data_IF_478727643911
#
_entry.id   IF_478727643911
#
_cell.length_a   1.000
_cell.length_b   1.000
_cell.length_c   1.000
_cell.angle_alpha   90.00
_cell.angle_beta   90.00
_cell.angle_gamma   90.00
#
_symmetry.space_group_name_H-M   'P 1'
#
loop_
_entity.id
_entity.type
_entity.pdbx_description
1 polymer ?
#
# COMPACT_ATOMS: atom_id res chain seq x y z
N UNK A 1 -26.38 15.51 -31.33
CA UNK A 1 -27.65 14.49 -31.23
C UNK A 1 -27.48 13.06 -30.72
N UNK A 2 -27.24 12.66 -29.13
CA UNK A 2 -27.88 12.46 -28.37
C UNK A 2 -29.34 10.91 -28.75
N UNK A 3 -28.72 10.36 -28.65
CA UNK A 3 -30.18 9.68 -27.54
C UNK A 3 -29.49 8.26 -26.70
N UNK A 4 -29.42 8.44 -25.24
CA UNK A 4 -30.06 7.93 -24.43
C UNK A 4 -30.50 6.73 -24.32
N UNK A 5 -30.22 6.07 -23.07
CA UNK A 5 -30.37 5.85 -21.74
C UNK A 5 -31.64 5.14 -21.98
N UNK A 6 -32.13 3.46 -21.82
CA UNK A 6 -32.77 3.08 -21.09
C UNK A 6 -32.81 2.08 -20.71
N UNK A 7 -32.39 1.16 -19.64
CA UNK A 7 -32.66 -0.04 -18.82
C UNK A 7 -32.52 0.15 -17.55
N UNK A 8 -33.65 0.55 -17.17
CA UNK A 8 -34.15 0.54 -15.37
C UNK A 8 -34.71 -0.38 -14.87
N UNK A 9 -34.81 -1.29 -14.19
CA UNK A 9 -35.57 -2.07 -13.46
C UNK A 9 -35.42 -3.79 -13.52
N UNK A 10 -34.46 -4.17 -12.15
CA UNK A 10 -34.94 -4.81 -11.20
C UNK A 10 -33.96 -5.70 -10.01
N UNK A 11 -34.17 -5.01 -8.92
CA UNK A 11 -33.04 -5.71 -8.13
C UNK A 11 -34.54 -6.14 -7.11
N UNK A 12 -34.57 -7.28 -6.47
CA UNK A 12 -35.23 -7.86 -5.58
C UNK A 12 -34.95 -7.13 -4.38
N UNK A 13 -35.41 -5.65 -3.46
CA UNK A 13 -34.89 -6.16 -2.37
C UNK A 13 -35.88 -7.28 -1.47
N UNK A 14 -34.52 -7.61 -1.21
CA UNK A 14 -35.06 -9.12 0.13
C UNK A 14 -34.93 -8.06 1.50
N UNK A 15 -36.05 -8.49 2.22
CA UNK A 15 -36.50 -8.30 3.51
C UNK A 15 -36.21 -9.11 4.56
N UNK A 16 -35.51 -9.51 5.23
CA UNK A 16 -35.18 -10.38 6.37
C UNK A 16 -34.70 -9.70 7.49
N UNK A 17 -35.90 -9.94 9.01
CA UNK A 17 -36.03 -9.08 10.18
C UNK A 17 -34.85 -9.98 10.91
N UNK A 18 -34.00 -9.00 11.81
CA UNK A 18 -32.58 -9.71 12.70
C UNK A 18 -31.51 -8.93 12.87
N UNK A 19 -31.29 -7.92 12.56
CA UNK A 19 -29.87 -7.39 12.91
C UNK A 19 -29.61 -6.99 14.03
N UNK A 20 -28.85 -7.96 14.56
CA UNK A 20 -28.11 -7.24 15.38
C UNK A 20 -26.95 -6.29 15.16
N UNK A 21 -27.42 -4.65 15.52
CA UNK A 21 -26.67 -3.98 15.15
C UNK A 21 -24.72 -4.14 15.70
N UNK A 22 -24.25 -4.08 14.51
CA UNK A 22 -22.83 -4.43 15.04
C UNK A 22 -22.10 -3.03 15.07
N UNK A 23 -21.18 -2.53 15.76
CA UNK A 23 -20.24 -1.38 15.73
C UNK A 23 -19.86 -0.78 14.64
N UNK A 24 -19.92 -0.08 14.15
CA UNK A 24 -19.12 0.40 13.06
C UNK A 24 -17.65 0.21 13.03
N UNK A 25 -17.43 -0.82 12.34
CA UNK A 25 -15.80 -0.97 11.75
C UNK A 25 -15.41 0.42 11.00
N UNK A 26 -14.16 0.59 11.10
CA UNK A 26 -13.03 1.69 10.36
C UNK A 26 -13.41 1.89 8.83
N UNK A 27 -12.99 2.78 8.55
CA UNK A 27 -13.34 2.61 6.67
C UNK A 27 -12.22 1.80 5.87
N UNK A 28 -11.25 1.29 6.47
CA UNK A 28 -10.20 0.25 5.65
C UNK A 28 -10.46 -0.89 5.81
N UNK A 29 -11.23 -2.09 6.63
CA UNK A 29 -11.51 -2.85 6.22
C UNK A 29 -12.60 -3.45 4.95
N UNK A 30 -11.25 -3.72 3.78
CA UNK A 30 -11.70 -3.63 2.29
C UNK A 30 -11.24 -5.21 2.41
N UNK A 31 -12.61 -5.64 1.90
CA UNK A 31 -12.68 -6.68 1.14
C UNK A 31 -11.18 -7.34 0.46
N UNK A 32 -10.47 -7.86 1.09
CA UNK A 32 -9.49 -8.55 0.21
C UNK A 32 -9.66 -8.88 -1.10
N UNK A 33 -9.15 -8.19 -1.61
CA UNK A 33 -9.39 -9.30 -3.05
C UNK A 33 -7.97 -10.12 -3.14
N UNK A 34 -8.38 -11.85 -3.41
CA UNK A 34 -7.53 -12.73 -3.53
C UNK A 34 -6.65 -11.95 -4.96
N UNK A 35 -5.72 -11.43 -5.20
CA UNK A 35 -4.82 -11.78 -6.44
C UNK A 35 -3.83 -13.11 -6.29
N UNK A 36 -3.75 -14.11 -7.72
CA UNK A 36 -3.47 -15.13 -8.25
C UNK A 36 -2.44 -14.71 -8.76
N UNK A 37 -1.11 -15.20 -8.41
CA UNK A 37 0.32 -15.43 -8.97
C UNK A 37 0.17 -16.50 -10.23
N UNK A 38 0.48 -16.25 -11.33
CA UNK A 38 0.58 -17.12 -12.18
C UNK A 38 2.35 -17.14 -12.56
N UNK A 39 3.51 -17.92 -12.46
CA UNK A 39 4.51 -17.42 -13.53
C UNK A 39 4.39 -18.31 -15.08
N UNK A 40 4.66 -17.34 -15.74
CA UNK A 40 4.54 -18.04 -17.11
C UNK A 40 6.21 -18.33 -18.01
N UNK A 41 6.57 -19.85 -17.67
CA UNK A 41 7.36 -20.00 -18.40
C UNK A 41 7.81 -19.62 -19.77
N UNK A 42 8.85 -18.38 -20.41
CA UNK A 42 9.23 -17.86 -21.54
C UNK A 42 8.45 -16.05 -21.66
N UNK A 43 7.23 -16.09 -20.60
CA UNK A 43 6.62 -15.01 -20.84
C UNK A 43 6.79 -13.88 -19.47
N UNK A 44 6.35 -14.32 -18.97
CA UNK A 44 6.64 -13.29 -17.41
C UNK A 44 5.63 -13.93 -16.54
N UNK A 45 4.94 -13.06 -15.99
CA UNK A 45 4.26 -13.21 -14.69
C UNK A 45 2.65 -12.45 -15.35
N UNK A 46 1.79 -13.87 -14.82
CA UNK A 46 0.50 -12.79 -14.07
C UNK A 46 0.25 -13.11 -13.45
N UNK A 47 -0.61 -11.97 -13.24
CA UNK A 47 -1.43 -11.66 -11.87
C UNK A 47 -2.88 -11.68 -12.01
N UNK A 48 -3.57 -12.04 -11.94
CA UNK A 48 -5.07 -12.09 -11.87
C UNK A 48 -6.10 -12.05 -10.54
N UNK A 49 -7.37 -11.63 -10.66
CA UNK A 49 -8.40 -11.58 -9.62
C UNK A 49 -9.85 -12.08 -10.08
N UNK A 50 -10.50 -12.85 -9.09
CA UNK A 50 -12.36 -12.85 -9.54
C UNK A 50 -12.88 -11.20 -8.82
N UNK A 51 -13.23 -10.75 -9.89
CA UNK A 51 -14.13 -9.30 -9.49
C UNK A 51 -15.45 -9.64 -9.03
N UNK A 52 -16.08 -8.85 -8.35
CA UNK A 52 -17.39 -8.70 -7.74
C UNK A 52 -18.42 -9.02 -8.40
N UNK A 53 -17.84 -8.62 -9.91
CA UNK A 53 -18.85 -7.86 -11.16
C UNK A 53 -18.79 -9.35 -12.02
N UNK A 54 -18.41 -10.93 -11.70
CA UNK A 54 -18.55 -11.93 -12.29
C UNK A 54 -17.53 -12.32 -13.62
N UNK A 55 -16.58 -11.32 -13.50
CA UNK A 55 -15.25 -11.11 -14.43
C UNK A 55 -14.27 -11.37 -13.58
N UNK A 56 -13.18 -12.19 -14.39
CA UNK A 56 -11.99 -12.44 -14.18
C UNK A 56 -11.00 -11.14 -14.97
N UNK A 57 -10.02 -10.14 -14.03
CA UNK A 57 -9.29 -9.83 -14.59
C UNK A 57 -7.94 -9.74 -14.04
N UNK A 58 -7.06 -10.12 -15.45
CA UNK A 58 -5.19 -9.83 -14.95
C UNK A 58 -4.64 -9.14 -15.73
N UNK A 59 -3.53 -9.42 -15.54
CA UNK A 59 -2.28 -8.13 -15.86
C UNK A 59 -1.46 -9.71 -16.14
N UNK A 60 -0.39 -9.51 -17.07
CA UNK A 60 0.47 -10.09 -17.69
C UNK A 60 1.50 -9.06 -17.48
N UNK A 61 2.81 -9.26 -16.89
CA UNK A 61 4.47 -8.55 -16.84
C UNK A 61 4.91 -9.20 -18.03
N UNK A 62 4.85 -8.80 -19.41
CA UNK A 62 6.21 -9.64 -19.74
C UNK A 62 7.24 -9.27 -19.44
N UNK A 63 8.70 -10.35 -19.42
CA UNK A 63 9.88 -9.77 -19.99
C UNK A 63 10.62 -8.94 -20.14
N UNK A 64 9.90 -8.40 -21.59
CA UNK A 64 10.31 -7.36 -22.16
C UNK A 64 9.63 -5.94 -21.83
N UNK A 65 9.27 -5.76 -20.94
CA UNK A 65 8.88 -4.83 -20.12
C UNK A 65 7.44 -4.32 -20.45
N UNK A 66 6.73 -5.14 -21.30
CA UNK A 66 5.16 -4.83 -22.21
C UNK A 66 4.23 -5.65 -20.94
N UNK A 67 3.33 -4.99 -21.06
CA UNK A 67 1.79 -5.23 -19.99
C UNK A 67 0.86 -5.88 -20.66
N UNK A 68 0.39 -6.99 -20.47
CA UNK A 68 -1.07 -6.84 -21.52
C UNK A 68 -2.39 -7.41 -19.77
N UNK A 69 -3.09 -6.60 -20.30
CA UNK A 69 -4.52 -6.66 -19.68
C UNK A 69 -5.47 -7.42 -20.59
N UNK A 70 -5.59 -8.85 -19.70
CA UNK A 70 -7.09 -9.42 -19.95
C UNK A 70 -8.52 -9.69 -19.37
N UNK A 71 -9.36 -10.11 -20.00
CA UNK A 71 -10.64 -9.97 -18.72
C UNK A 71 -11.25 -11.66 -19.54
N UNK A 72 -10.81 -12.42 -18.89
CA UNK A 72 -11.62 -13.98 -18.83
C UNK A 72 -13.35 -14.11 -18.07
N UNK A 73 -13.82 -14.95 -18.36
CA UNK A 73 -15.10 -15.34 -17.79
C UNK A 73 -14.43 -16.06 -16.03
N UNK A 74 -15.33 -16.04 -15.35
CA UNK A 74 -15.24 -16.32 -14.29
C UNK A 74 -15.00 -17.96 -14.66
N UNK A 75 -16.42 -17.98 -15.16
CA UNK A 75 -16.45 -19.47 -15.43
C UNK A 75 -15.65 -20.54 -16.57
N UNK A 76 -14.79 -20.10 -17.41
CA UNK A 76 -14.01 -20.45 -18.11
C UNK A 76 -12.77 -19.54 -17.99
N UNK A 77 -11.59 -19.73 -17.72
CA UNK A 77 -10.53 -19.07 -17.74
C UNK A 77 -9.66 -19.34 -19.01
N UNK A 78 -10.06 -19.68 -19.82
CA UNK A 78 -9.57 -20.55 -21.25
C UNK A 78 -10.12 -19.52 -22.32
N UNK A 79 -11.38 -18.99 -22.03
CA UNK A 79 -12.11 -18.55 -22.81
C UNK A 79 -11.71 -16.57 -22.63
N UNK A 80 -10.43 -16.41 -23.35
CA UNK A 80 -10.32 -14.70 -23.53
C UNK A 80 -11.34 -13.95 -24.34
N UNK A 81 -11.46 -13.50 -23.72
CA UNK A 81 -12.83 -12.59 -23.85
C UNK A 81 -12.10 -11.20 -24.62
N UNK A 82 -11.30 -10.33 -24.24
CA UNK A 82 -10.34 -9.94 -24.62
C UNK A 82 -8.91 -9.54 -24.23
N UNK A 83 -8.00 -8.96 -24.90
CA UNK A 83 -7.18 -8.84 -24.12
C UNK A 83 -6.38 -7.39 -24.81
N UNK A 84 -5.50 -6.46 -24.04
CA UNK A 84 -4.94 -5.73 -24.48
C UNK A 84 -3.59 -5.09 -24.19
N UNK A 85 -3.02 -5.05 -25.06
CA UNK A 85 -1.54 -5.21 -25.07
C UNK A 85 -0.97 -3.47 -24.57
N UNK A 86 -0.58 -3.39 -23.85
CA UNK A 86 -0.26 -2.12 -23.27
C UNK A 86 1.78 -1.23 -23.36
N UNK A 87 2.02 -0.49 -23.68
CA UNK A 87 3.32 -0.34 -23.57
C UNK A 87 3.72 -0.24 -22.10
N UNK A 88 4.94 0.47 -21.63
CA UNK A 88 5.13 0.78 -20.39
C UNK A 88 4.21 1.98 -20.11
N UNK A 89 4.78 3.16 -20.71
CA UNK A 89 4.04 4.60 -20.72
C UNK A 89 2.26 4.39 -20.32
N UNK A 90 1.83 3.25 -21.81
CA UNK A 90 0.45 3.10 -21.40
C UNK A 90 -0.36 2.35 -20.33
N UNK A 91 0.65 1.29 -20.16
CA UNK A 91 0.17 0.80 -18.29
C UNK A 91 0.43 1.84 -17.11
N UNK A 92 1.27 2.28 -17.65
CA UNK A 92 1.04 3.47 -16.16
C UNK A 92 0.45 4.94 -16.05
N UNK A 93 -0.24 5.25 -17.91
CA UNK A 93 -0.99 5.84 -17.64
C UNK A 93 -2.92 5.18 -17.15
N UNK A 94 -2.71 3.81 -17.49
CA UNK A 94 -3.97 3.10 -17.11
C UNK A 94 -3.69 3.06 -15.81
N UNK A 95 -3.08 2.86 -15.05
CA UNK A 95 -2.82 2.63 -13.51
C UNK A 95 -3.13 3.66 -13.12
N UNK A 96 -2.95 5.05 -13.69
CA UNK A 96 -2.98 6.37 -12.86
C UNK A 96 -4.62 6.38 -12.82
N UNK A 97 -5.50 6.36 -14.12
CA UNK A 97 -7.04 6.46 -13.95
C UNK A 97 -7.37 5.92 -13.22
N UNK A 98 -7.44 4.05 -13.38
CA UNK A 98 -7.63 3.34 -12.34
C UNK A 98 -7.39 3.43 -10.85
N UNK A 99 -5.98 4.33 -10.64
CA UNK A 99 -5.75 4.36 -9.19
C UNK A 99 -7.09 5.51 -8.76
N UNK A 100 -8.01 5.85 -9.06
CA UNK A 100 -8.99 6.73 -8.82
C UNK A 100 -8.64 8.17 -7.58
N UNK A 101 -7.06 8.52 -7.81
CA UNK A 101 -6.77 9.57 -7.28
C UNK A 101 -6.07 10.86 -7.89
N UNK A 102 -7.23 11.54 -8.17
CA UNK A 102 -7.08 12.77 -9.18
C UNK A 102 -7.23 13.98 -8.00
N UNK A 103 -6.51 13.80 -6.95
CA UNK A 103 -6.02 14.47 -6.07
C UNK A 103 -4.87 14.67 -5.49
N UNK A 104 -4.04 13.64 -5.70
CA UNK A 104 -2.48 13.35 -5.19
C UNK A 104 -1.41 13.67 -5.80
N UNK A 105 -1.91 14.08 -7.43
CA UNK A 105 -0.53 14.67 -8.06
C UNK A 105 -0.25 16.51 -7.58
N UNK A 106 -0.79 17.18 -6.87
CA UNK A 106 -1.01 18.11 -6.67
C UNK A 106 -0.25 18.55 -5.19
N UNK A 107 -0.39 17.33 -4.02
CA UNK A 107 0.53 17.28 -2.91
C UNK A 107 1.97 16.90 -3.15
N UNK A 108 1.66 15.53 -3.72
CA UNK A 108 2.91 14.79 -3.31
C UNK A 108 4.26 15.08 -4.47
N UNK A 109 3.75 16.17 -5.56
CA UNK A 109 4.82 16.78 -6.23
C UNK A 109 5.30 18.30 -5.38
N UNK A 110 4.91 18.67 -4.56
CA UNK A 110 5.82 19.75 -3.56
C UNK A 110 6.13 19.46 -2.64
N UNK A 111 6.22 17.68 -2.37
CA UNK A 111 6.72 17.42 -1.30
C UNK A 111 8.18 16.33 -1.40
N UNK A 112 7.78 15.68 -2.78
CA UNK A 112 9.07 14.63 -3.13
C UNK A 112 10.47 15.24 -3.89
N UNK A 113 10.75 16.35 -4.13
CA UNK A 113 11.39 16.77 -4.97
C UNK A 113 12.58 17.96 -3.82
N UNK A 114 12.45 17.55 -2.50
CA UNK A 114 13.72 17.39 -1.80
C UNK A 114 14.74 16.90 -1.92
N UNK A 115 15.70 16.66 -3.34
CA UNK A 115 16.72 15.40 -3.15
C UNK A 115 17.80 15.59 -2.13
N UNK A 116 17.54 14.35 -1.59
CA UNK A 116 18.09 14.33 -0.24
C UNK A 116 17.19 13.70 1.02
N UNK A 117 15.68 13.91 0.88
CA UNK A 117 15.08 13.70 1.77
C UNK A 117 14.31 12.35 1.93
N UNK A 118 14.38 11.55 2.97
CA UNK A 118 14.00 10.14 2.45
C UNK A 118 13.12 9.66 3.75
N UNK A 119 11.76 8.95 3.85
CA UNK A 119 10.92 8.29 5.27
C UNK A 119 10.76 7.29 4.69
N UNK A 120 10.60 6.51 6.20
CA UNK A 120 10.97 5.55 6.32
C UNK A 120 10.06 4.30 7.80
N UNK A 121 9.30 3.68 7.86
CA UNK A 121 8.66 2.85 8.81
C UNK A 121 9.64 2.13 9.26
N UNK A 122 10.32 2.25 10.65
CA UNK A 122 11.11 1.36 11.60
C UNK A 122 10.42 0.33 12.55
N UNK A 123 10.11 -0.85 12.27
CA UNK A 123 10.15 -1.80 13.37
C UNK A 123 11.41 -1.93 14.73
N UNK A 124 10.63 -1.69 16.02
CA UNK A 124 11.66 -1.85 16.95
C UNK A 124 11.10 -3.15 17.53
N UNK A 125 12.69 -3.84 17.27
CA UNK A 125 12.37 -5.56 17.41
C UNK A 125 12.77 -5.23 18.84
N UNK A 126 12.32 -6.60 19.30
CA UNK A 126 12.62 -7.33 21.04
C UNK A 126 14.00 -6.96 21.37
N UNK A 127 14.65 -7.32 20.78
CA UNK A 127 16.14 -7.01 20.90
C UNK A 127 16.69 -5.60 20.94
N UNK A 128 15.95 -4.92 20.61
CA UNK A 128 16.62 -3.10 19.93
C UNK A 128 16.70 -2.94 21.94
N UNK A 129 18.25 -2.33 22.08
CA UNK A 129 18.87 -1.97 23.18
C UNK A 129 17.80 -0.81 24.07
N UNK A 130 17.05 -0.08 22.98
CA UNK A 130 16.19 1.13 23.24
C UNK A 130 14.65 0.57 23.63
N UNK A 131 14.38 -0.99 23.61
CA UNK A 131 12.81 -0.96 24.28
C UNK A 131 12.63 -1.29 25.61
N UNK A 132 11.69 -0.27 26.15
CA UNK A 132 11.43 -0.10 27.44
C UNK A 132 11.89 1.31 27.84
N UNK A 133 12.93 2.41 26.96
CA UNK A 133 13.41 3.60 27.09
C UNK A 133 13.11 4.65 26.82
N UNK A 134 13.05 5.56 26.76
CA UNK A 134 12.78 6.85 26.39
C UNK A 134 13.08 7.18 25.05
N UNK A 135 12.44 7.74 23.92
CA UNK A 135 12.93 8.19 22.74
C UNK A 135 13.84 8.72 22.57
N UNK A 136 14.58 9.89 23.78
CA UNK A 136 15.31 11.03 23.95
C UNK A 136 16.83 9.97 23.83
N UNK A 137 16.90 8.85 24.70
CA UNK A 137 18.26 7.70 24.30
C UNK A 137 18.73 7.38 23.42
N UNK A 138 17.53 7.13 22.56
CA UNK A 138 18.17 6.75 21.38
C UNK A 138 19.07 8.04 20.51
N UNK A 139 19.21 9.11 20.80
CA UNK A 139 19.58 10.54 20.24
C UNK A 139 19.66 10.68 18.58
N UNK A 140 18.07 9.99 18.21
CA UNK A 140 17.93 9.80 16.69
C UNK A 140 18.64 10.89 15.42
N UNK A 141 18.25 11.84 15.79
CA UNK A 141 18.61 13.28 15.36
C UNK A 141 20.27 13.09 15.15
N UNK A 142 20.71 13.22 16.50
CA UNK A 142 22.29 13.60 16.39
C UNK A 142 23.26 12.48 16.20
N UNK A 143 22.73 11.23 16.29
CA UNK A 143 23.48 10.06 15.65
C UNK A 143 23.39 9.43 14.82
N UNK A 144 22.02 9.64 13.86
CA UNK A 144 22.04 9.40 12.64
C UNK A 144 21.46 10.56 11.15
N UNK A 145 21.52 11.68 11.98
CA UNK A 145 20.87 12.65 11.12
C UNK A 145 18.92 12.79 10.81
N UNK A 146 18.67 11.61 10.72
CA UNK A 146 17.00 11.28 10.77
C UNK A 146 16.39 11.63 12.16
N UNK A 147 14.99 12.17 12.05
CA UNK A 147 14.14 12.18 12.76
C UNK A 147 13.10 11.37 13.26
N UNK A 148 12.52 11.08 13.97
CA UNK A 148 11.19 10.17 14.53
C UNK A 148 10.10 11.51 14.07
N UNK A 149 8.67 11.02 13.68
CA UNK A 149 7.97 11.98 13.34
C UNK A 149 6.58 11.26 14.05
N UNK A 150 6.27 10.22 13.95
CA UNK A 150 5.24 9.56 14.77
C UNK A 150 5.93 8.03 15.08
N UNK A 151 5.03 7.80 16.08
CA UNK A 151 4.69 6.09 16.50
C UNK A 151 3.87 5.30 15.97
N UNK A 152 3.76 4.18 15.78
CA UNK A 152 2.03 3.19 15.49
C UNK A 152 2.37 2.07 16.48
N UNK A 153 1.43 2.37 17.40
CA UNK A 153 1.21 1.08 18.56
C UNK A 153 -0.18 0.59 18.23
N UNK A 154 -0.52 -0.34 18.37
CA UNK A 154 -1.46 -1.33 18.29
C UNK A 154 -2.59 -0.85 17.65
N UNK A 155 -2.04 -0.17 16.33
CA UNK A 155 -3.28 0.30 14.99
C UNK A 155 -3.12 2.24 15.36
N UNK A 156 -2.74 2.67 16.36
CA UNK A 156 -2.92 3.89 16.29
C UNK A 156 -1.68 4.88 16.08
N UNK A 157 -1.55 5.84 15.94
CA UNK A 157 -0.96 6.60 15.50
C UNK A 157 -0.39 7.62 16.37
N UNK A 158 0.35 7.94 16.91
CA UNK A 158 0.95 8.73 17.75
C UNK A 158 2.26 9.79 17.10
N UNK A 159 1.28 11.05 17.02
CA UNK A 159 2.60 12.18 16.04
C UNK A 159 3.16 12.82 16.81
N UNK A 160 4.24 13.39 17.05
CA UNK A 160 4.98 14.10 17.49
C UNK A 160 5.69 14.08 18.61
N UNK A 161 6.03 12.38 18.93
CA UNK A 161 6.04 12.23 20.51
C UNK A 161 7.33 13.06 20.92
N UNK A 162 7.16 13.12 22.37
CA UNK A 162 8.57 13.88 23.21
C UNK A 162 9.38 13.06 23.35
N UNK A 163 10.61 13.47 23.89
CA UNK A 163 11.81 12.73 23.87
C UNK A 163 11.45 11.93 25.59
N UNK A 164 10.77 11.99 26.37
CA UNK A 164 9.95 10.97 27.45
C UNK A 164 9.30 10.35 26.73
N UNK A 165 8.47 10.14 25.40
CA UNK A 165 7.92 8.99 25.30
C UNK A 165 8.61 7.63 25.24
N UNK A 166 7.90 6.51 26.02
CA UNK A 166 8.62 5.48 26.17
C UNK A 166 8.87 4.48 24.79
N UNK A 167 9.81 4.11 24.31
CA UNK A 167 9.49 2.64 23.02
C UNK A 167 9.68 1.35 23.29
N UNK A 168 8.50 0.99 22.87
CA UNK A 168 8.31 -0.29 23.37
C UNK A 168 8.74 -1.53 21.95
N UNK A 169 9.15 -2.84 22.29
CA UNK A 169 9.01 -3.68 21.25
C UNK A 169 7.69 -3.82 20.73
N UNK A 170 7.96 -3.87 19.23
CA UNK A 170 6.98 -3.80 18.34
C UNK A 170 6.24 -2.90 18.07
N UNK A 171 6.68 -1.64 18.59
CA UNK A 171 6.24 -0.40 17.73
C UNK A 171 6.95 -0.38 16.23
N UNK A 172 6.18 0.77 15.56
CA UNK A 172 6.70 0.83 13.93
C UNK A 172 6.88 2.67 14.30
N UNK A 173 8.19 3.41 14.40
CA UNK A 173 8.23 4.69 14.41
C UNK A 173 8.50 4.93 12.96
N UNK A 174 7.97 6.28 12.27
CA UNK A 174 8.25 7.33 11.26
C UNK A 174 9.54 7.86 11.53
N UNK A 175 10.49 7.23 10.75
CA UNK A 175 11.54 8.32 10.47
C UNK A 175 11.63 9.22 9.17
N UNK A 176 11.99 9.96 9.45
CA UNK A 176 12.66 11.28 7.83
C UNK A 176 13.92 11.96 8.46
N UNK A 177 14.46 11.47 7.34
CA UNK A 177 15.78 12.32 7.28
C UNK A 177 16.64 12.03 5.84
N UNK A 178 17.96 11.83 5.96
CA UNK A 178 18.76 11.85 4.23
C UNK A 178 17.99 10.51 4.52
N UNK A 179 18.72 9.69 2.99
CA UNK A 179 18.76 8.31 2.50
C UNK A 179 19.26 7.62 3.87
N UNK A 180 20.94 7.90 4.07
CA UNK A 180 21.82 7.59 4.57
C UNK A 180 21.48 7.47 6.27
N UNK A 181 20.89 8.57 6.59
CA UNK A 181 20.49 8.61 8.25
C UNK A 181 19.59 7.67 8.38
N UNK A 182 18.47 7.75 7.46
CA UNK A 182 17.44 6.49 7.94
C UNK A 182 17.54 5.11 7.98
N UNK A 183 18.78 4.88 6.85
CA UNK A 183 19.60 3.69 7.21
C UNK A 183 20.84 3.58 8.39
N UNK A 184 20.87 4.42 9.09
CA UNK A 184 21.64 4.43 10.40
C UNK A 184 20.59 4.18 11.35
N UNK A 185 19.45 4.83 11.33
CA UNK A 185 18.51 5.22 11.89
C UNK A 185 17.94 3.59 12.23
N UNK A 186 17.72 2.29 11.32
CA UNK A 186 16.74 1.26 11.27
C UNK A 186 17.90 0.55 11.93
N UNK A 187 19.43 0.38 11.68
CA UNK A 187 20.60 -0.14 12.37
C UNK A 187 20.85 0.35 14.00
N UNK A 188 20.43 1.42 14.12
CA UNK A 188 20.67 1.93 15.65
C UNK A 188 19.28 1.43 16.73
N UNK A 189 17.94 1.18 16.04
CA UNK A 189 17.24 0.79 16.55
C UNK A 189 17.08 -0.97 16.36
N UNK A 190 18.01 -1.36 15.75
CA UNK A 190 18.48 -2.87 15.78
C UNK A 190 19.40 -3.33 16.71
N UNK A 191 20.24 -2.57 17.28
CA UNK A 191 21.31 -2.66 17.98
C UNK A 191 22.22 -2.80 17.15
N UNK A 192 22.14 -2.67 15.91
CA UNK A 192 23.56 -2.74 15.63
C UNK A 192 24.38 -1.72 15.30
N UNK A 193 25.84 -0.96 16.17
CA UNK A 193 26.15 -0.24 16.43
C UNK A 193 27.24 -0.56 15.22
N UNK A 194 26.92 0.64 13.94
CA UNK A 194 28.28 0.97 13.84
C UNK A 194 29.45 1.09 14.27
N UNK A 195 30.73 -0.03 14.35
CA UNK A 195 31.97 0.01 14.66
C UNK A 195 32.42 0.69 13.37
#
# INVERSE_FOLDING_TARGET
MRDEVECSKRLPVCHLPGHTIQPALPPYAGCMIKLEETPLPGVGVRHDFDGRFGKRVGVITHRDGRREIFVSRRDDPDACAQSIVLSDEEAEAVADLLGGSTITRHISKLTQDIEGLAIDWVKVPGVSPYAGKPLGDTMMRTRTGASIVAIMRDGHAIPAPGPEFPLYAGDTVVVVGTPDGVVKAAKLLNGESST
#
